data_IF_423422976331
#
_entry.id   IF_423422976331
#
_cell.length_a   1.000
_cell.length_b   1.000
_cell.length_c   1.000
_cell.angle_alpha   90.00
_cell.angle_beta   90.00
_cell.angle_gamma   90.00
#
_symmetry.space_group_name_H-M   'P 1'
#
loop_
_entity.id
_entity.type
_entity.pdbx_description
1 polymer ?
#
# COMPACT_ATOMS: atom_id res chain seq x y z
N UNK A 1 -11.04 2.30 -11.39
CA UNK A 1 -9.44 1.47 -11.61
C UNK A 1 -9.02 2.55 -10.20
N UNK A 2 -8.15 1.72 -9.43
CA UNK A 2 -7.20 2.53 -8.68
C UNK A 2 -6.08 1.69 -8.04
N UNK A 3 -5.05 2.47 -7.52
CA UNK A 3 -3.94 1.71 -7.11
C UNK A 3 -3.24 1.34 -7.65
N UNK A 4 -2.38 0.06 -7.59
CA UNK A 4 -1.41 -0.35 -8.31
C UNK A 4 -1.40 -0.56 -9.71
N UNK A 5 -2.46 -1.05 -10.40
CA UNK A 5 -3.14 -0.65 -11.75
C UNK A 5 -2.62 0.45 -12.36
N UNK A 6 -3.57 1.41 -11.93
CA UNK A 6 -3.40 3.14 -12.12
C UNK A 6 -1.76 3.26 -12.52
N UNK A 7 -1.15 3.23 -11.12
CA UNK A 7 0.66 3.35 -11.17
C UNK A 7 1.16 2.68 -12.40
N UNK A 8 1.17 1.52 -12.66
CA UNK A 8 2.08 0.09 -13.05
C UNK A 8 1.42 0.69 -14.86
N UNK A 9 0.20 1.38 -15.23
CA UNK A 9 -0.62 1.44 -16.32
C UNK A 9 0.47 2.96 -16.32
N UNK A 10 0.39 3.84 -15.88
CA UNK A 10 1.50 5.36 -16.05
C UNK A 10 2.83 4.94 -16.12
N UNK A 11 3.26 3.90 -15.43
CA UNK A 11 5.18 3.24 -15.47
C UNK A 11 4.84 2.97 -17.15
N UNK A 12 3.81 2.16 -18.12
CA UNK A 12 4.00 1.41 -19.01
C UNK A 12 3.75 0.07 -18.84
N UNK A 13 3.45 -0.24 -17.89
CA UNK A 13 3.58 -1.26 -17.44
C UNK A 13 2.32 -2.32 -17.30
N UNK A 14 2.05 -3.54 -18.15
CA UNK A 14 0.72 -4.43 -18.13
C UNK A 14 0.29 -4.49 -16.39
N UNK A 15 -0.47 -4.04 -15.75
CA UNK A 15 -0.77 -4.20 -14.47
C UNK A 15 -1.16 -5.89 -14.19
N UNK A 16 -0.73 -6.39 -13.25
CA UNK A 16 -1.25 -7.94 -13.15
C UNK A 16 -2.51 -8.09 -12.35
N UNK A 17 -2.85 -6.60 -11.34
CA UNK A 17 -4.30 -6.89 -10.83
C UNK A 17 -4.68 -5.98 -10.89
N UNK A 18 -5.98 -6.11 -10.89
CA UNK A 18 -6.91 -4.42 -11.34
C UNK A 18 -7.99 -4.43 -10.28
N UNK A 19 -7.44 -3.29 -9.39
CA UNK A 19 -8.57 -3.16 -8.00
C UNK A 19 -9.43 -2.41 -8.38
N UNK A 20 -11.01 -2.35 -8.06
CA UNK A 20 -12.02 -1.01 -8.59
C UNK A 20 -12.19 -0.80 -7.19
N UNK A 21 -13.17 0.55 -6.78
CA UNK A 21 -13.24 0.95 -5.61
C UNK A 21 -14.47 1.42 -6.60
N UNK A 22 -15.67 0.92 -5.53
CA UNK A 22 -17.00 1.70 -6.12
C UNK A 22 -17.31 2.57 -4.64
N UNK A 23 -17.77 3.75 -4.86
CA UNK A 23 -18.20 4.75 -3.85
C UNK A 23 -19.61 5.20 -4.03
N UNK A 24 -20.28 5.74 -3.37
CA UNK A 24 -21.76 6.11 -3.10
C UNK A 24 -22.81 4.88 -3.22
N UNK A 25 -22.43 3.75 -2.53
CA UNK A 25 -23.10 2.35 -2.84
C UNK A 25 -22.97 1.74 -1.33
N UNK A 26 -23.88 0.72 -1.03
CA UNK A 26 -23.97 -0.19 0.30
C UNK A 26 -23.54 -1.72 -0.15
N UNK A 27 -23.49 -2.31 0.57
CA UNK A 27 -23.43 -3.79 0.25
C UNK A 27 -24.73 -4.38 -0.03
N UNK A 28 -25.42 -4.23 0.54
CA UNK A 28 -26.77 -4.39 -0.06
C UNK A 28 -26.97 -4.08 -1.67
N UNK A 29 -26.85 -2.50 -1.31
CA UNK A 29 -26.54 -2.70 -3.46
C UNK A 29 -26.13 -3.55 -4.11
N UNK A 30 -24.93 -3.69 -3.39
CA UNK A 30 -23.91 -4.64 -4.62
C UNK A 30 -24.59 -5.98 -4.57
N UNK A 31 -25.04 -6.69 -3.44
CA UNK A 31 -25.74 -8.12 -3.29
C UNK A 31 -27.14 -8.01 -4.26
N UNK A 32 -27.80 -6.94 -4.49
CA UNK A 32 -28.67 -6.87 -5.19
C UNK A 32 -28.89 -6.76 -6.83
N UNK A 33 -27.55 -6.59 -6.90
CA UNK A 33 -26.62 -6.70 -8.26
C UNK A 33 -26.37 -7.58 -8.63
N UNK A 34 -25.96 -8.84 -7.36
CA UNK A 34 -25.94 -10.37 -8.25
C UNK A 34 -24.58 -10.30 -7.91
N UNK A 35 -23.51 -9.60 -6.85
CA UNK A 35 -22.30 -9.18 -5.88
C UNK A 35 -22.01 -10.19 -5.42
N UNK A 36 -20.79 -11.11 -5.49
CA UNK A 36 -21.04 -11.83 -3.66
C UNK A 36 -19.77 -11.54 -3.10
N UNK A 37 -19.96 -10.75 -1.87
CA UNK A 37 -18.64 -10.76 -0.78
C UNK A 37 -18.17 -11.59 -0.52
N UNK A 38 -16.70 -11.10 -0.73
CA UNK A 38 -15.51 -12.11 -0.19
C UNK A 38 -15.04 -11.26 1.07
N UNK A 39 -14.87 -12.16 2.21
CA UNK A 39 -14.28 -11.79 3.47
C UNK A 39 -15.42 -11.13 4.45
N UNK A 40 -14.65 -11.50 5.45
CA UNK A 40 -15.97 -11.46 6.60
C UNK A 40 -15.58 -9.62 7.20
N UNK A 41 -14.11 -9.28 6.93
CA UNK A 41 -13.56 -7.89 7.79
C UNK A 41 -13.88 -7.07 6.92
N UNK A 42 -13.85 -7.00 5.73
CA UNK A 42 -13.71 -6.01 4.76
C UNK A 42 -14.22 -6.04 3.30
N UNK A 43 -15.08 -5.29 3.06
CA UNK A 43 -16.26 -5.32 1.92
C UNK A 43 -15.61 -5.22 0.56
N UNK A 44 -15.32 -6.22 -0.08
CA UNK A 44 -14.87 -6.68 -0.94
C UNK A 44 -15.69 -7.54 -1.80
N UNK A 45 -15.81 -7.20 -3.09
CA UNK A 45 -17.11 -8.09 -3.95
C UNK A 45 -16.57 -8.14 -4.97
N UNK A 46 -16.85 -9.86 -5.61
CA UNK A 46 -16.48 -10.85 -7.14
C UNK A 46 -17.86 -9.99 -7.90
N UNK A 47 -17.66 -9.29 -8.91
CA UNK A 47 -18.28 -9.36 -9.87
C UNK A 47 -18.88 -10.72 -10.56
N UNK A 48 -20.32 -10.49 -10.74
CA UNK A 48 -21.06 -11.91 -11.07
C UNK A 48 -20.64 -12.73 -12.19
N UNK A 49 -20.27 -11.74 -13.47
CA UNK A 49 -19.89 -12.32 -14.91
C UNK A 49 -18.04 -12.22 -14.90
N UNK A 50 -17.44 -11.46 -14.81
CA UNK A 50 -15.68 -11.41 -14.82
C UNK A 50 -15.68 -11.96 -13.66
N UNK A 51 -16.06 -11.85 -12.66
CA UNK A 51 -14.87 -12.30 -11.18
C UNK A 51 -14.12 -11.11 -10.84
N UNK A 52 -14.05 -10.14 -11.26
CA UNK A 52 -13.11 -8.66 -10.94
C UNK A 52 -13.65 -8.07 -9.56
N UNK A 53 -12.45 -8.01 -8.60
CA UNK A 53 -12.72 -7.67 -7.34
C UNK A 53 -12.98 -5.72 -7.15
N UNK A 54 -14.07 -5.70 -6.14
CA UNK A 54 -14.63 -4.52 -6.26
C UNK A 54 -14.93 -4.31 -4.37
N UNK A 55 -14.39 -3.29 -3.87
CA UNK A 55 -13.93 -2.37 -3.11
C UNK A 55 -14.63 -1.52 -2.72
N UNK A 56 -15.67 -1.57 -1.46
CA UNK A 56 -16.17 -0.22 -1.50
C UNK A 56 -15.48 0.74 -1.18
N UNK A 57 -15.53 1.91 -1.14
CA UNK A 57 -14.60 3.25 -0.41
C UNK A 57 -15.20 3.21 0.74
N UNK A 58 -13.74 3.52 1.93
CA UNK A 58 -14.28 2.77 3.29
C UNK A 58 -13.21 3.88 3.92
N UNK A 59 -13.68 4.28 5.34
CA UNK A 59 -12.74 4.57 5.93
C UNK A 59 -12.21 3.56 6.89
N UNK A 60 -11.09 3.95 7.51
CA UNK A 60 -10.51 2.83 8.33
C UNK A 60 -9.84 3.66 9.75
N UNK A 61 -10.58 3.27 10.77
CA UNK A 61 -10.24 3.48 12.11
C UNK A 61 -9.32 2.97 12.99
N UNK A 62 -8.48 3.11 13.49
CA UNK A 62 -7.72 1.82 14.96
C UNK A 62 -8.55 2.37 16.08
N UNK A 63 -9.65 1.07 16.58
CA UNK A 63 -9.94 1.70 17.95
C UNK A 63 -9.48 0.85 18.71
N UNK A 64 -8.06 -0.18 18.87
CA UNK A 64 -7.50 -0.83 19.71
C UNK A 64 -5.62 -0.61 19.24
N UNK A 65 -4.90 -1.19 20.12
CA UNK A 65 -3.87 -1.32 19.72
C UNK A 65 -3.54 -2.72 19.22
N UNK A 66 -2.87 -3.26 18.07
CA UNK A 66 -2.74 -4.43 17.42
C UNK A 66 -3.30 -4.68 16.44
N UNK A 67 -3.37 -5.56 15.08
CA UNK A 67 -3.73 -5.79 14.14
C UNK A 67 -5.25 -6.38 14.16
N UNK A 68 -5.92 -6.01 14.94
CA UNK A 68 -7.34 -6.58 14.95
C UNK A 68 -8.25 -5.35 15.48
N UNK A 69 -7.83 -4.53 15.48
CA UNK A 69 -8.12 -2.98 15.65
C UNK A 69 -8.77 -1.70 14.64
N UNK A 70 -8.67 -2.50 13.49
CA UNK A 70 -9.60 -1.93 12.72
C UNK A 70 -10.88 -1.82 12.89
N UNK A 71 -11.71 -0.82 13.04
CA UNK A 71 -13.04 -0.47 12.32
C UNK A 71 -13.48 0.16 10.98
N UNK A 72 -13.81 -1.38 10.13
CA UNK A 72 -13.64 -0.51 8.73
C UNK A 72 -15.20 0.18 8.29
N UNK A 73 -15.44 1.59 8.28
CA UNK A 73 -16.87 1.92 8.15
C UNK A 73 -17.03 2.15 6.30
N UNK A 74 -17.59 1.23 5.59
CA UNK A 74 -17.98 1.88 4.74
C UNK A 74 -19.65 1.95 4.15
N UNK A 75 -19.22 3.69 3.72
CA UNK A 75 -21.04 4.40 3.99
C UNK A 75 -20.60 5.05 2.79
N UNK A 76 -22.14 4.85 1.87
CA UNK A 76 -22.23 5.96 0.83
C UNK A 76 -21.80 7.43 0.67
N UNK A 77 -21.88 7.92 1.52
CA UNK A 77 -20.98 9.37 2.20
C UNK A 77 -19.41 9.36 1.53
N UNK A 78 -19.03 8.35 1.85
CA UNK A 78 -17.22 8.23 2.19
C UNK A 78 -17.03 8.51 0.32
N UNK A 79 -16.24 9.76 0.42
CA UNK A 79 -15.49 10.14 -0.99
C UNK A 79 -14.58 8.81 -1.42
N UNK A 80 -14.03 8.74 -2.77
CA UNK A 80 -12.87 8.17 -3.42
C UNK A 80 -11.85 8.98 -2.97
N UNK A 81 -11.89 10.28 -2.68
CA UNK A 81 -10.49 11.27 -1.66
C UNK A 81 -9.98 10.79 -0.64
N UNK A 82 -11.58 10.55 0.35
CA UNK A 82 -10.99 9.72 1.79
C UNK A 82 -10.66 8.48 1.49
N UNK A 83 -11.02 7.47 0.70
CA UNK A 83 -10.27 6.15 0.59
C UNK A 83 -9.16 6.33 0.35
N UNK A 84 -8.62 7.03 -0.90
CA UNK A 84 -7.43 7.36 -1.39
C UNK A 84 -6.20 7.62 -0.66
N UNK A 85 -6.41 8.82 0.57
CA UNK A 85 -6.13 9.30 1.82
C UNK A 85 -5.56 8.35 2.57
N UNK A 86 -6.01 7.25 2.62
CA UNK A 86 -5.69 6.35 4.10
C UNK A 86 -4.52 5.52 3.39
N UNK A 87 -4.32 5.58 2.04
CA UNK A 87 -3.66 4.41 1.87
C UNK A 87 -1.97 4.83 2.23
N UNK A 88 -0.96 3.54 1.52
CA UNK A 88 0.32 4.11 1.76
C UNK A 88 0.93 4.73 1.33
N UNK A 89 1.20 4.93 -0.04
CA UNK A 89 2.07 5.82 -0.75
C UNK A 89 1.41 6.54 -1.82
N UNK A 90 1.61 7.93 -2.29
CA UNK A 90 0.87 8.89 -3.28
C UNK A 90 1.09 8.13 -4.45
N UNK A 91 2.06 7.28 -5.02
CA UNK A 91 1.88 6.54 -6.18
C UNK A 91 0.91 5.75 -7.07
N UNK A 92 0.48 4.47 -5.32
CA UNK A 92 -0.32 3.96 -4.81
C UNK A 92 -2.21 5.03 -4.28
N UNK A 93 -2.19 6.06 -4.60
CA UNK A 93 -3.39 7.09 -3.89
C UNK A 93 -3.94 7.42 -5.27
N UNK A 94 -3.79 7.17 -6.44
CA UNK A 94 -4.63 7.41 -7.77
C UNK A 94 -5.40 6.59 -8.18
N UNK A 95 -6.33 7.32 -8.92
CA UNK A 95 -7.37 6.41 -9.47
C UNK A 95 -7.70 6.77 -11.23
N UNK A 96 -8.60 6.31 -11.83
CA UNK A 96 -8.86 6.55 -13.39
C UNK A 96 -10.32 6.12 -12.86
N UNK A 97 -11.18 7.02 -13.67
CA UNK A 97 -12.61 6.47 -13.40
C UNK A 97 -13.11 6.36 -14.35
N UNK A 98 -14.59 6.09 -14.90
CA UNK A 98 -15.26 5.38 -15.49
C UNK A 98 -14.57 5.87 -16.90
N UNK A 99 -14.63 7.06 -17.12
CA UNK A 99 -14.48 8.02 -18.20
C UNK A 99 -12.79 7.84 -19.08
N UNK A 100 -12.08 7.13 -17.88
CA UNK A 100 -10.33 7.24 -18.51
C UNK A 100 -9.99 8.78 -17.39
N UNK A 101 -10.29 9.76 -16.89
CA UNK A 101 -9.82 10.50 -16.01
C UNK A 101 -9.12 10.31 -15.21
N UNK A 102 -7.68 10.86 -14.93
CA UNK A 102 -7.04 10.42 -14.05
C UNK A 102 -7.56 11.04 -12.74
N UNK A 103 -7.66 10.35 -11.56
CA UNK A 103 -8.10 11.35 -10.40
C UNK A 103 -6.89 11.40 -9.33
N UNK A 104 -6.27 12.56 -9.07
CA UNK A 104 -4.55 12.27 -8.89
C UNK A 104 -4.93 13.47 -7.48
N UNK A 105 -5.31 12.95 -6.33
CA UNK A 105 -5.53 14.52 -5.19
C UNK A 105 -4.33 14.71 -4.62
N UNK A 106 -2.74 13.37 -4.25
CA UNK A 106 -2.14 13.76 -3.38
C UNK A 106 -1.20 14.21 -4.20
N UNK A 107 -1.05 14.26 -5.83
CA UNK A 107 0.05 14.40 -6.10
C UNK A 107 1.01 12.65 -6.47
N UNK A 108 0.35 11.66 -6.81
CA UNK A 108 1.11 10.82 -6.95
C UNK A 108 1.67 10.51 -8.17
N UNK A 109 1.36 11.56 -9.73
CA UNK A 109 1.48 11.33 -11.15
C UNK A 109 3.18 12.04 -10.43
N UNK A 110 3.34 12.85 -9.64
CA UNK A 110 4.11 14.09 -9.75
C UNK A 110 5.63 13.25 -9.22
N UNK A 111 4.85 12.67 -8.10
CA UNK A 111 5.71 11.60 -7.55
C UNK A 111 6.33 10.32 -8.27
N UNK A 112 5.55 9.98 -9.61
CA UNK A 112 6.22 9.32 -10.13
C UNK A 112 6.92 9.60 -11.29
N UNK A 113 6.98 10.46 -11.44
CA UNK A 113 7.77 11.49 -12.66
C UNK A 113 8.99 11.44 -11.56
N UNK A 114 9.08 12.15 -10.86
CA UNK A 114 10.22 12.28 -9.83
C UNK A 114 10.97 10.90 -8.93
N UNK A 115 10.30 9.94 -9.22
CA UNK A 115 10.97 8.48 -8.63
C UNK A 115 10.88 8.54 -7.75
N UNK A 116 9.81 9.19 -6.59
CA UNK A 116 9.57 8.94 -5.00
C UNK A 116 8.71 8.55 -4.63
N UNK A 117 8.93 7.07 -3.22
CA UNK A 117 7.89 6.68 -2.79
C UNK A 117 7.39 7.74 -1.25
N UNK A 118 6.63 8.57 -1.65
CA UNK A 118 5.94 9.33 -0.35
C UNK A 118 4.98 9.01 0.19
N UNK A 119 4.60 9.08 1.47
CA UNK A 119 4.12 8.67 2.00
C UNK A 119 2.26 9.90 2.32
N UNK A 120 1.14 9.51 1.81
CA UNK A 120 -0.32 10.08 1.50
C UNK A 120 0.08 11.09 2.54
N UNK A 121 -0.59 10.31 3.68
CA UNK A 121 -0.80 11.37 4.83
C UNK A 121 -0.40 10.64 5.97
N UNK A 122 -0.53 11.75 7.52
CA UNK A 122 -0.34 11.04 9.00
C UNK A 122 -1.17 9.44 8.88
N UNK A 123 -2.27 9.51 8.08
CA UNK A 123 -2.46 7.73 8.86
C UNK A 123 -1.84 6.59 8.02
N UNK A 124 -0.59 6.83 7.13
CA UNK A 124 0.47 6.37 7.20
C UNK A 124 1.07 5.56 8.56
N UNK A 125 1.14 6.21 9.62
CA UNK A 125 1.45 6.04 10.82
C UNK A 125 0.54 4.93 11.48
N UNK A 126 -0.72 4.51 10.95
CA UNK A 126 -1.56 3.72 11.78
C UNK A 126 -0.65 2.36 11.32
N UNK A 127 -0.36 1.76 10.41
CA UNK A 127 0.12 0.43 10.26
C UNK A 127 1.77 0.52 9.64
N UNK A 128 2.45 -0.29 11.34
CA UNK A 128 3.75 -0.52 11.01
C UNK A 128 4.38 -1.15 9.57
N UNK A 129 3.69 -1.98 9.10
CA UNK A 129 3.61 -2.65 7.94
C UNK A 129 3.63 -2.11 6.94
N UNK A 130 3.58 -0.59 6.93
CA UNK A 130 3.52 -0.01 5.87
C UNK A 130 5.59 0.87 5.64
N UNK A 131 6.28 0.40 6.63
CA UNK A 131 8.00 0.13 6.53
C UNK A 131 7.98 -0.96 5.48
N UNK A 132 7.80 -2.17 5.69
CA UNK A 132 8.24 -2.98 5.11
C UNK A 132 7.70 -2.90 3.11
N UNK A 133 5.79 -2.66 3.56
CA UNK A 133 5.76 -2.15 1.82
C UNK A 133 6.68 -1.24 1.50
N UNK A 134 6.78 -0.15 1.94
CA UNK A 134 7.96 0.51 1.19
C UNK A 134 9.20 -0.04 0.71
N UNK A 135 9.90 -0.85 1.27
CA UNK A 135 10.86 -1.84 1.62
C UNK A 135 10.49 -2.74 -0.26
N UNK A 136 9.69 -3.05 -0.37
CA UNK A 136 9.13 -4.66 -1.10
C UNK A 136 9.12 -2.97 -2.23
N UNK A 137 8.14 -2.31 -2.43
CA UNK A 137 8.35 -1.50 -2.96
C UNK A 137 9.24 -0.63 -4.18
N UNK A 138 10.42 -0.70 -3.27
CA UNK A 138 11.55 -0.02 -3.95
C UNK A 138 11.82 -1.33 -4.80
N UNK A 139 12.45 -2.63 -4.00
CA UNK A 139 12.27 -3.45 -4.96
C UNK A 139 11.66 -4.02 -5.69
N UNK A 140 10.81 -3.98 -6.41
CA UNK A 140 9.40 -4.27 -7.39
C UNK A 140 9.62 -2.54 -8.37
N UNK A 141 10.01 -2.05 -7.80
CA UNK A 141 9.62 -0.28 -9.08
C UNK A 141 11.74 -0.19 -8.75
N UNK A 142 12.58 -1.31 -8.46
CA UNK A 142 13.80 -0.95 -9.10
C UNK A 142 14.69 -0.32 -9.91
N UNK A 143 14.12 -1.30 -10.92
CA UNK A 143 14.47 -1.15 -12.50
C UNK A 143 13.81 0.78 -12.58
N UNK A 144 13.38 1.14 -11.83
CA UNK A 144 13.00 2.61 -12.20
C UNK A 144 13.75 3.42 -11.46
N UNK A 145 15.04 2.99 -10.54
CA UNK A 145 15.38 4.07 -9.38
C UNK A 145 14.32 4.51 -8.21
N UNK A 146 13.85 4.20 -8.35
CA UNK A 146 12.72 5.31 -6.83
C UNK A 146 13.72 5.17 -6.05
N UNK A 147 13.27 5.68 -5.08
CA UNK A 147 13.94 6.31 -3.74
C UNK A 147 12.41 6.78 -2.82
N UNK A 148 12.96 6.83 -0.93
CA UNK A 148 12.03 7.03 -0.33
C UNK A 148 12.50 8.84 -0.48
N UNK A 149 10.85 9.37 -0.72
CA UNK A 149 10.92 10.93 -0.11
C UNK A 149 11.25 11.47 1.29
N UNK A 150 12.41 12.42 1.50
CA UNK A 150 13.18 12.56 3.26
C UNK A 150 11.92 12.48 4.01
N UNK A 151 11.07 13.21 4.07
CA UNK A 151 10.22 13.19 5.06
C UNK A 151 9.27 11.61 5.22
N UNK A 152 9.10 10.79 4.38
CA UNK A 152 8.81 9.39 4.23
C UNK A 152 10.06 8.59 5.38
N UNK A 153 10.94 9.11 4.45
CA UNK A 153 12.07 8.26 5.82
C UNK A 153 12.48 8.32 7.10
N UNK A 154 11.84 10.20 7.74
CA UNK A 154 11.71 9.88 8.88
C UNK A 154 10.42 9.75 9.37
N UNK A 155 9.49 9.33 9.07
CA UNK A 155 8.64 9.03 9.50
C UNK A 155 8.61 7.62 10.11
N UNK A 156 9.17 6.84 9.18
CA UNK A 156 9.57 5.27 8.72
C UNK A 156 10.07 4.87 10.55
N UNK A 157 10.98 6.01 10.09
CA UNK A 157 12.44 5.49 11.19
C UNK A 157 11.53 5.83 12.48
N UNK A 158 10.68 6.86 13.14
CA UNK A 158 10.02 6.91 14.04
C UNK A 158 8.82 6.00 14.10
N UNK A 159 8.49 4.87 12.84
CA UNK A 159 7.93 4.00 13.42
C UNK A 159 8.62 2.63 13.46
N UNK A 160 9.58 2.62 13.54
CA UNK A 160 10.34 1.42 13.58
C UNK A 160 10.20 0.69 14.83
N UNK A 161 10.11 1.18 15.71
CA UNK A 161 9.63 0.62 17.13
C UNK A 161 8.51 -0.15 17.38
N UNK A 162 7.38 0.21 16.97
CA UNK A 162 6.36 -0.54 16.02
C UNK A 162 6.19 -1.76 15.69
N UNK A 163 7.38 -2.11 14.58
CA UNK A 163 7.55 -3.11 13.71
C UNK A 163 7.51 -4.53 15.20
N UNK A 164 8.00 -4.68 16.30
CA UNK A 164 7.82 -5.73 17.14
C UNK A 164 6.15 -6.05 17.27
N UNK A 165 5.58 -5.16 17.01
CA UNK A 165 4.28 -5.23 17.55
C UNK A 165 3.63 -6.02 16.29
N UNK A 166 4.14 -6.39 14.98
CA UNK A 166 3.34 -7.26 13.94
C UNK A 166 3.66 -8.47 14.15
N UNK A 167 2.32 -9.13 13.37
CA UNK A 167 3.26 -11.02 13.66
C UNK A 167 4.20 -11.20 12.36
N UNK A 168 4.59 -12.32 13.13
CA UNK A 168 5.61 -12.78 12.17
C UNK A 168 5.41 -13.09 11.05
N UNK A 169 3.68 -13.71 10.94
CA UNK A 169 3.33 -13.98 9.43
C UNK A 169 3.18 -12.86 8.18
N UNK A 170 2.76 -11.70 8.78
CA UNK A 170 2.53 -10.40 8.23
C UNK A 170 3.89 -9.87 7.80
N UNK A 171 4.78 -10.13 8.30
CA UNK A 171 6.27 -9.74 8.04
C UNK A 171 7.22 -10.69 7.61
N UNK A 172 6.84 -11.97 7.30
CA UNK A 172 7.30 -12.78 6.45
C UNK A 172 6.86 -12.72 5.15
N UNK A 173 5.43 -12.20 5.10
CA UNK A 173 4.66 -12.04 3.28
C UNK A 173 5.89 -11.18 2.85
N UNK A 174 5.45 -9.92 3.36
CA UNK A 174 5.99 -8.86 2.99
C UNK A 174 8.09 -8.88 2.03
N UNK A 175 8.36 -9.87 3.33
CA UNK A 175 9.98 -10.13 2.87
C UNK A 175 10.47 -11.17 2.31
N UNK A 176 9.57 -12.23 1.91
CA UNK A 176 9.37 -12.94 0.67
C UNK A 176 8.93 -12.34 -0.66
N UNK A 177 7.52 -11.49 -0.65
CA UNK A 177 7.17 -10.51 -1.85
C UNK A 177 9.09 -9.44 -2.13
N UNK A 178 9.71 -9.40 -0.83
CA UNK A 178 10.86 -8.37 -1.42
C UNK A 178 11.63 -9.13 -2.49
N UNK A 179 11.95 -10.47 -1.19
CA UNK A 179 12.93 -11.50 -2.02
C UNK A 179 12.69 -11.78 -3.66
N UNK A 180 11.36 -12.12 -4.22
CA UNK A 180 10.64 -12.56 -5.24
C UNK A 180 10.42 -11.32 -5.87
N UNK A 181 10.96 -9.81 -5.85
CA UNK A 181 10.86 -8.88 -6.53
C UNK A 181 11.92 -8.87 -7.71
N UNK A 182 12.31 -8.33 -8.60
CA UNK A 182 12.99 -7.81 -9.34
C UNK A 182 14.17 -7.83 -9.20
N UNK A 183 14.22 -6.52 -8.03
CA UNK A 183 15.94 -6.12 -7.98
C UNK A 183 15.65 -6.06 -6.10
N UNK A 184 15.34 -6.87 -5.29
CA UNK A 184 15.37 -7.32 -4.17
C UNK A 184 16.74 -6.28 -3.59
N UNK A 185 17.58 -6.46 -3.93
CA UNK A 185 19.00 -5.38 -3.58
C UNK A 185 18.19 -3.89 -3.19
N UNK A 186 17.56 -3.51 -4.02
CA UNK A 186 16.95 -1.93 -3.56
C UNK A 186 16.35 -1.71 -2.63
N UNK A 187 15.53 -2.22 -2.73
CA UNK A 187 14.84 -2.25 -0.98
C UNK A 187 15.56 -2.72 0.18
N UNK A 188 16.24 -4.23 0.37
CA UNK A 188 17.26 -3.80 1.55
C UNK A 188 18.16 -3.72 1.81
N UNK A 189 18.74 -2.93 0.90
CA UNK A 189 19.59 -1.65 1.29
C UNK A 189 19.14 -0.81 2.30
N UNK A 190 17.78 -0.47 2.28
CA UNK A 190 17.22 0.44 3.47
C UNK A 190 16.71 -0.22 4.51
N UNK A 191 17.12 -1.51 4.81
CA UNK A 191 16.74 -2.04 6.03
C UNK A 191 17.10 -1.45 7.40
N UNK A 192 18.54 -1.02 7.15
CA UNK A 192 19.66 -0.59 8.35
C UNK A 192 18.68 1.00 8.50
N UNK A 193 18.76 1.31 7.30
CA UNK A 193 18.54 3.29 7.26
C UNK A 193 17.12 3.39 8.06
N UNK A 194 16.21 2.26 7.41
CA UNK A 194 14.80 2.48 8.39
C UNK A 194 15.21 1.93 9.27
N UNK A 195 15.75 1.28 10.13
CA UNK A 195 16.13 0.81 11.69
C UNK A 195 15.47 -0.75 11.49
N UNK A 196 14.94 -0.97 10.54
CA UNK A 196 14.27 -2.69 10.75
C UNK A 196 15.10 -3.57 10.94
N UNK A 197 16.49 -3.75 10.36
CA UNK A 197 17.39 -4.58 11.01
C UNK A 197 17.15 -5.10 12.76
N UNK A 198 17.66 -3.69 13.26
CA UNK A 198 17.59 -3.57 14.82
C UNK A 198 16.35 -3.52 15.45
N UNK A 199 14.88 -3.46 15.10
CA UNK A 199 14.44 -4.26 15.54
C UNK A 199 13.25 -5.74 15.13
N UNK A 200 13.64 -6.30 14.32
CA UNK A 200 13.12 -7.36 13.06
C UNK A 200 14.42 -8.49 13.53
N UNK A 201 15.50 -7.99 13.19
CA UNK A 201 16.80 -8.98 13.62
C UNK A 201 18.11 -8.20 14.09
N UNK A 202 17.69 -8.04 15.43
CA UNK A 202 19.13 -7.33 16.40
C UNK A 202 20.62 -8.01 16.15
N UNK A 203 20.43 -9.90 16.25
CA UNK A 203 21.51 -10.30 16.15
C UNK A 203 21.76 -10.13 14.43
N UNK A 204 21.39 -9.81 13.51
CA UNK A 204 22.23 -9.72 12.31
C UNK A 204 23.17 -8.58 12.42
N UNK A 205 24.44 -8.98 11.95
CA UNK A 205 25.60 -7.81 12.06
C UNK A 205 25.25 -7.25 10.70
N UNK A 206 25.30 -5.35 11.58
CA UNK A 206 24.59 -4.57 9.92
C UNK A 206 25.68 -5.13 8.85
N UNK A 207 24.93 -5.02 7.86
CA UNK A 207 26.23 -5.29 6.39
C UNK A 207 26.95 -4.47 6.27
N UNK A 208 28.14 -4.04 6.39
CA UNK A 208 29.06 -2.69 5.88
C UNK A 208 28.28 -2.48 4.39
N UNK A 209 27.99 -0.61 3.97
CA UNK A 209 27.57 -0.13 2.73
C UNK A 209 28.26 -0.65 1.24
N UNK A 210 29.45 -1.62 1.34
CA UNK A 210 30.13 -2.06 0.42
C UNK A 210 29.47 -3.27 -0.19
N UNK A 211 28.58 -3.83 0.00
CA UNK A 211 27.85 -5.11 -0.52
C UNK A 211 27.12 -4.43 -1.67
N UNK A 212 26.78 -3.28 -1.56
CA UNK A 212 26.12 -2.90 -2.84
C UNK A 212 26.88 -2.85 -4.05
N UNK A 213 26.85 -3.65 -5.12
CA UNK A 213 27.28 -3.77 -6.63
C UNK A 213 26.47 -3.68 -7.12
#
# INVERSE_FOLDING_TARGET
>A
VVGGAVRDSLLGLAPKDIDYVAVGTTPDTLRDLGFQQIGQDFPVFLHPKSHVEVALARTERKTQQGHTGFVVHADPSVTLETDLLRRDFTINAMAISRTGELIDPFGGQQDLNDRLLRHVSTAFAEDPLRILRGIRFLAQLGRFDFQLADETVHLMQSMAPSLTELSVERVIVELDKTLASERPEHGLSQLARLKVTDMLAPELPILPERFVC
#
